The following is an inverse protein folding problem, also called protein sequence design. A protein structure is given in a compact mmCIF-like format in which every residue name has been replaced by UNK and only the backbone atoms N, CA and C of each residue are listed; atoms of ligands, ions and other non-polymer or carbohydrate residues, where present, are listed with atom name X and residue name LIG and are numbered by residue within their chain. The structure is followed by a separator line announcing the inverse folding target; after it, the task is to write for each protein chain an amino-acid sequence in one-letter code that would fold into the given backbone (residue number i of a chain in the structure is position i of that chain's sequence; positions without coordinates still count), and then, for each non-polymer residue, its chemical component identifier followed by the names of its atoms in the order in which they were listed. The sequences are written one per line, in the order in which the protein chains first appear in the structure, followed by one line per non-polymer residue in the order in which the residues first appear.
data_IF_220900406934
#
_entry.id   IF_220900406934
#
_cell.length_a   1.000
_cell.length_b   1.000
_cell.length_c   1.000
_cell.angle_alpha   90.00
_cell.angle_beta   90.00
_cell.angle_gamma   90.00
#
_symmetry.space_group_name_H-M   'P 1'
#
loop_
_entity.id
_entity.type
_entity.pdbx_description
1 polymer ?
#
# COMPACT_ATOMS: atom_id res chain seq x y z
N UNK A 1 -37.30 -98.48 7.36
CA UNK A 1 -37.19 -97.37 7.72
C UNK A 1 -38.05 -96.61 6.38
N UNK A 2 -39.05 -96.08 7.03
CA UNK A 2 -40.15 -95.27 6.33
C UNK A 2 -40.10 -94.28 6.51
N UNK A 3 -39.81 -93.44 6.05
CA UNK A 3 -39.88 -91.80 5.67
C UNK A 3 -41.03 -91.25 5.62
N UNK A 4 -41.54 -90.68 6.48
CA UNK A 4 -43.02 -90.14 6.33
C UNK A 4 -42.48 -88.40 6.27
N UNK A 5 -43.00 -88.29 5.26
CA UNK A 5 -43.16 -86.18 4.99
C UNK A 5 -44.19 -85.78 5.75
N UNK A 6 -43.75 -84.62 6.37
CA UNK A 6 -44.28 -83.86 6.79
C UNK A 6 -45.86 -83.22 6.30
N UNK A 7 -46.79 -83.07 6.65
CA UNK A 7 -48.54 -82.32 5.88
C UNK A 7 -47.79 -81.00 5.73
N UNK A 8 -48.41 -80.39 4.69
CA UNK A 8 -48.40 -78.65 4.15
C UNK A 8 -48.85 -78.59 5.31
N UNK A 9 -49.88 -78.60 6.42
CA UNK A 9 -49.96 -77.77 7.82
C UNK A 9 -49.48 -77.95 8.82
N UNK A 10 -48.52 -79.01 8.90
CA UNK A 10 -47.39 -78.64 9.46
C UNK A 10 -45.93 -78.12 9.62
N UNK A 11 -45.64 -78.16 8.53
CA UNK A 11 -44.52 -77.05 7.60
C UNK A 11 -45.31 -75.64 8.38
N UNK A 12 -46.68 -75.22 7.32
CA UNK A 12 -46.99 -73.67 8.22
C UNK A 12 -47.15 -73.34 9.63
N UNK A 13 -46.91 -74.17 10.18
CA UNK A 13 -47.22 -74.17 12.12
C UNK A 13 -46.15 -73.64 12.47
N UNK A 14 -45.27 -74.86 12.20
CA UNK A 14 -43.65 -74.83 11.89
C UNK A 14 -43.23 -72.90 11.93
N UNK A 15 -43.68 -72.53 10.42
CA UNK A 15 -42.84 -71.64 10.41
C UNK A 15 -43.64 -70.15 10.75
N UNK A 16 -44.54 -70.42 12.03
CA UNK A 16 -45.50 -69.47 12.52
C UNK A 16 -46.61 -68.52 11.60
N UNK A 17 -46.42 -69.22 10.15
CA UNK A 17 -47.75 -68.76 9.69
C UNK A 17 -49.00 -68.89 9.72
N UNK A 18 -49.61 -70.01 11.00
CA UNK A 18 -50.84 -69.90 11.27
C UNK A 18 -50.74 -70.42 12.41
N UNK A 19 -51.15 -69.61 13.17
CA UNK A 19 -51.47 -69.76 14.83
C UNK A 19 -52.63 -71.02 15.29
N UNK A 20 -51.99 -72.13 15.71
CA UNK A 20 -52.62 -73.01 16.63
C UNK A 20 -53.76 -72.63 16.86
N UNK A 21 -54.93 -73.29 15.98
CA UNK A 21 -56.84 -73.21 17.15
C UNK A 21 -55.97 -74.73 18.24
N UNK A 22 -56.05 -74.00 19.35
CA UNK A 22 -56.15 -74.27 20.27
C UNK A 22 -55.89 -74.06 21.82
N UNK A 23 -55.37 -72.32 21.72
CA UNK A 23 -55.59 -71.81 23.34
C UNK A 23 -56.51 -70.46 23.09
N UNK A 24 -57.78 -70.51 23.56
CA UNK A 24 -58.42 -69.34 23.67
C UNK A 24 -57.98 -67.86 24.72
N UNK A 25 -57.17 -67.29 24.14
CA UNK A 25 -56.84 -66.15 25.33
C UNK A 25 -58.15 -65.94 26.13
N UNK A 26 -58.05 -65.32 27.95
CA UNK A 26 -58.53 -65.22 28.53
C UNK A 26 -59.33 -63.54 28.19
N UNK A 27 -60.48 -63.32 27.63
CA UNK A 27 -60.65 -61.75 27.42
C UNK A 27 -61.34 -61.04 28.33
N UNK A 28 -61.23 -61.44 29.24
CA UNK A 28 -62.26 -61.14 30.61
C UNK A 28 -61.32 -59.88 31.70
N UNK A 29 -60.28 -60.40 31.32
CA UNK A 29 -59.16 -59.60 32.35
C UNK A 29 -58.58 -57.99 31.64
N UNK A 30 -58.70 -57.46 30.81
CA UNK A 30 -57.52 -56.05 30.11
C UNK A 30 -58.62 -54.86 29.96
N UNK A 31 -59.01 -54.76 30.69
CA UNK A 31 -60.73 -53.84 29.91
C UNK A 31 -60.42 -52.90 31.45
N UNK A 32 -59.11 -53.08 32.05
CA UNK A 32 -59.41 -51.80 33.27
C UNK A 32 -58.21 -51.11 33.07
N UNK A 33 -57.04 -50.77 32.10
CA UNK A 33 -56.10 -50.17 32.24
C UNK A 33 -55.91 -49.13 30.89
N UNK A 34 -56.94 -49.19 29.61
CA UNK A 34 -56.65 -48.79 28.77
C UNK A 34 -57.33 -47.24 28.86
N UNK A 35 -56.77 -46.18 29.42
CA UNK A 35 -57.63 -45.14 30.04
C UNK A 35 -56.71 -43.89 29.17
N UNK A 36 -57.01 -44.16 27.88
CA UNK A 36 -56.61 -42.88 26.61
C UNK A 36 -57.80 -42.57 25.67
N UNK A 37 -58.26 -41.77 25.37
CA UNK A 37 -59.14 -41.94 24.51
C UNK A 37 -58.64 -41.68 23.28
N UNK A 38 -59.04 -42.98 22.28
CA UNK A 38 -58.85 -43.72 20.83
C UNK A 38 -59.21 -41.94 20.46
N UNK A 39 -57.92 -41.58 19.76
CA UNK A 39 -57.96 -40.25 19.24
C UNK A 39 -58.86 -40.10 18.06
N UNK A 40 -60.08 -39.12 17.83
CA UNK A 40 -61.11 -39.77 16.82
C UNK A 40 -60.07 -39.32 15.14
N UNK A 41 -61.17 -40.10 14.36
CA UNK A 41 -60.26 -39.89 13.25
C UNK A 41 -60.01 -38.26 12.35
N UNK A 42 -61.81 -37.91 13.33
CA UNK A 42 -61.74 -36.28 12.89
C UNK A 42 -60.62 -35.52 13.27
N UNK A 43 -59.93 -35.49 14.46
CA UNK A 43 -59.17 -34.87 14.85
C UNK A 43 -57.86 -35.74 14.16
N UNK A 44 -57.81 -36.53 13.92
CA UNK A 44 -56.57 -36.88 13.00
C UNK A 44 -56.32 -35.80 11.83
N UNK A 45 -57.50 -35.94 11.08
CA UNK A 45 -57.82 -34.89 10.44
C UNK A 45 -57.13 -33.54 9.93
N UNK A 46 -58.36 -32.78 10.94
CA UNK A 46 -57.65 -31.53 11.81
C UNK A 46 -56.34 -31.05 12.05
N UNK A 47 -55.55 -32.31 12.76
CA UNK A 47 -53.88 -32.04 12.88
C UNK A 47 -53.30 -31.89 11.21
N UNK A 48 -53.68 -32.63 10.54
CA UNK A 48 -53.13 -33.06 9.03
C UNK A 48 -53.55 -31.92 8.47
N UNK A 49 -54.78 -31.66 8.35
CA UNK A 49 -55.45 -30.13 7.95
C UNK A 49 -54.08 -29.20 8.49
N UNK A 50 -54.29 -28.55 9.67
CA UNK A 50 -53.41 -27.43 10.44
C UNK A 50 -51.91 -27.56 10.00
N UNK A 51 -51.82 -28.84 10.02
CA UNK A 51 -50.02 -29.59 9.65
C UNK A 51 -49.56 -29.08 7.66
N UNK A 52 -50.69 -29.01 6.90
CA UNK A 52 -50.89 -28.98 5.79
C UNK A 52 -50.67 -27.37 5.69
N UNK A 53 -51.78 -26.33 6.06
CA UNK A 53 -51.80 -25.20 6.44
C UNK A 53 -50.22 -24.73 6.57
N UNK A 54 -49.49 -25.02 8.04
CA UNK A 54 -48.27 -24.48 7.73
C UNK A 54 -47.64 -24.51 7.50
N UNK A 55 -47.31 -25.99 6.72
CA UNK A 55 -46.61 -25.78 5.22
C UNK A 55 -46.30 -25.30 4.60
N UNK A 56 -47.68 -25.03 4.13
CA UNK A 56 -48.06 -24.04 3.09
C UNK A 56 -47.41 -22.46 3.40
N UNK A 57 -48.16 -22.17 4.65
CA UNK A 57 -47.59 -20.67 4.84
C UNK A 57 -46.19 -20.21 4.80
N UNK A 58 -45.19 -21.57 5.12
CA UNK A 58 -43.58 -21.72 5.74
C UNK A 58 -43.10 -21.68 4.37
N UNK A 59 -43.79 -22.43 3.23
CA UNK A 59 -44.02 -21.93 1.66
C UNK A 59 -43.74 -20.70 1.46
N UNK A 60 -44.64 -19.98 1.49
CA UNK A 60 -45.25 -18.54 0.71
C UNK A 60 -43.82 -17.47 1.67
N UNK A 61 -43.48 -17.67 3.03
CA UNK A 61 -42.61 -17.22 3.56
C UNK A 61 -41.22 -17.00 3.30
N UNK A 62 -41.35 -18.70 2.24
CA UNK A 62 -39.81 -18.62 1.43
C UNK A 62 -39.23 -18.31 0.24
N UNK A 63 -41.03 -18.22 -0.33
CA UNK A 63 -41.08 -17.63 -1.45
C UNK A 63 -41.08 -16.06 -1.49
N UNK A 64 -41.54 -15.14 -0.36
CA UNK A 64 -41.38 -13.46 -0.46
C UNK A 64 -39.67 -13.55 0.12
N UNK A 65 -38.67 -14.07 0.55
CA UNK A 65 -37.87 -14.02 1.32
C UNK A 65 -36.72 -14.22 0.00
N UNK A 66 -37.37 -15.27 -0.94
CA UNK A 66 -36.10 -15.07 -2.16
C UNK A 66 -36.59 -14.25 -3.30
N UNK A 67 -37.88 -13.75 -3.18
CA UNK A 67 -37.76 -12.77 -3.79
C UNK A 67 -37.78 -11.09 -3.52
N UNK A 68 -37.54 -10.97 -1.73
CA UNK A 68 -36.40 -9.37 -1.53
C UNK A 68 -35.39 -10.33 -1.47
N UNK A 69 -34.65 -10.93 -1.34
CA UNK A 69 -33.18 -11.38 -2.10
C UNK A 69 -32.94 -11.10 -3.37
N UNK A 70 -33.42 -11.58 -4.60
CA UNK A 70 -33.19 -11.40 -5.68
C UNK A 70 -33.54 -9.73 -6.24
N UNK A 71 -35.15 -8.90 -5.58
CA UNK A 71 -34.38 -7.67 -5.66
C UNK A 71 -33.20 -6.69 -5.49
N UNK A 72 -32.61 -7.25 -3.99
CA UNK A 72 -31.72 -6.54 -3.50
C UNK A 72 -30.84 -7.01 -4.37
N UNK A 73 -30.25 -8.03 -4.76
CA UNK A 73 -29.32 -9.15 -5.96
C UNK A 73 -29.13 -7.89 -7.21
N UNK A 74 -30.44 -7.51 -7.21
CA UNK A 74 -31.02 -6.33 -8.92
C UNK A 74 -29.99 -5.13 -8.55
N UNK A 75 -30.42 -4.48 -7.21
CA UNK A 75 -30.24 -3.56 -6.76
C UNK A 75 -28.84 -3.10 -6.50
N UNK A 76 -28.59 -4.22 -5.87
CA UNK A 76 -26.65 -4.30 -5.92
C UNK A 76 -25.43 -4.29 -6.94
N UNK A 77 -26.71 -5.09 -7.85
CA UNK A 77 -25.85 -4.87 -9.42
C UNK A 77 -25.71 -3.82 -9.79
N UNK A 78 -27.08 -2.80 -9.94
CA UNK A 78 -27.27 -1.58 -10.51
C UNK A 78 -26.42 -0.70 -9.89
N UNK A 79 -25.89 -0.63 -8.30
CA UNK A 79 -25.43 0.06 -7.70
C UNK A 79 -23.79 0.12 -8.07
N UNK A 80 -23.31 -1.50 -8.32
CA UNK A 80 -21.98 -2.11 -8.79
C UNK A 80 -21.70 -1.26 -10.65
N UNK A 81 -22.65 -1.13 -10.95
CA UNK A 81 -22.92 -0.92 -12.53
C UNK A 81 -22.60 0.67 -12.27
N UNK A 82 -23.26 1.68 -11.53
CA UNK A 82 -23.03 3.05 -11.20
C UNK A 82 -21.46 3.17 -10.74
N UNK A 83 -21.25 2.88 -9.85
CA UNK A 83 -19.98 2.51 -9.33
C UNK A 83 -18.69 2.31 -10.01
N UNK A 84 -19.01 1.51 -10.94
CA UNK A 84 -17.66 1.15 -12.39
C UNK A 84 -17.92 2.76 -13.24
N UNK A 85 -19.13 2.95 -13.46
CA UNK A 85 -19.29 4.28 -14.27
C UNK A 85 -18.14 5.53 -13.35
N UNK A 86 -18.70 5.34 -12.44
CA UNK A 86 -18.01 6.85 -11.42
C UNK A 86 -16.02 6.64 -11.27
N UNK A 87 -16.04 5.53 -11.05
CA UNK A 87 -14.41 5.09 -11.55
C UNK A 87 -13.67 5.10 -12.50
N UNK A 88 -14.64 4.54 -13.74
CA UNK A 88 -13.64 4.89 -15.17
C UNK A 88 -13.92 6.42 -15.61
N UNK A 89 -15.07 6.99 -15.15
CA UNK A 89 -15.05 8.66 -15.24
C UNK A 89 -13.59 9.74 -14.53
N UNK A 90 -13.54 8.79 -13.41
CA UNK A 90 -12.32 9.20 -12.60
C UNK A 90 -11.01 8.82 -13.02
N UNK A 91 -11.08 7.82 -13.98
CA UNK A 91 -9.29 7.29 -14.67
C UNK A 91 -9.52 7.76 -15.57
N UNK A 92 -10.26 8.27 -16.64
CA UNK A 92 -10.19 9.06 -17.67
C UNK A 92 -9.75 11.00 -17.26
N UNK A 93 -10.52 11.19 -16.12
CA UNK A 93 -9.77 12.55 -15.68
C UNK A 93 -8.51 12.96 -15.41
N UNK A 94 -8.14 11.32 -14.43
CA UNK A 94 -6.81 11.46 -14.11
C UNK A 94 -6.20 11.20 -15.07
N UNK A 95 -6.04 10.70 -15.92
CA UNK A 95 -5.47 10.15 -17.30
C UNK A 95 -5.45 11.94 -17.91
N UNK A 96 -6.19 12.44 -18.44
CA UNK A 96 -5.95 13.64 -18.89
C UNK A 96 -5.63 15.16 -18.24
N UNK A 97 -5.22 14.88 -16.50
CA UNK A 97 -4.14 15.47 -15.50
C UNK A 97 -2.80 15.17 -15.62
N UNK A 98 -2.79 13.99 -15.75
CA UNK A 98 -1.27 13.41 -15.75
C UNK A 98 -0.75 14.03 -16.97
N UNK A 99 -1.46 13.84 -18.24
CA UNK A 99 -1.05 14.22 -19.73
C UNK A 99 -0.57 16.12 -20.14
N UNK A 100 -1.66 16.97 -18.88
CA UNK A 100 -1.47 18.16 -18.84
C UNK A 100 -0.38 18.68 -17.88
N UNK A 101 0.16 17.39 -17.27
CA UNK A 101 0.82 17.68 -16.34
C UNK A 101 2.62 17.03 -16.55
N UNK A 102 2.43 16.74 -17.46
CA UNK A 102 3.92 16.05 -18.09
C UNK A 102 3.96 17.03 -19.03
N UNK A 103 2.91 17.60 -19.58
CA UNK A 103 3.43 18.90 -20.96
C UNK A 103 3.56 20.11 -20.15
N UNK A 104 3.09 20.33 -19.45
CA UNK A 104 3.74 21.76 -18.25
C UNK A 104 5.24 21.19 -17.64
N UNK A 105 5.43 19.76 -17.12
CA UNK A 105 6.81 19.46 -16.58
C UNK A 105 8.27 19.15 -18.35
N UNK A 106 7.56 18.92 -19.19
CA UNK A 106 8.25 18.96 -20.37
C UNK A 106 8.71 20.52 -20.86
N UNK A 107 7.51 21.58 -20.82
CA UNK A 107 7.86 23.31 -21.21
C UNK A 107 8.48 23.20 -19.90
N UNK A 108 8.81 23.34 -18.89
CA UNK A 108 9.47 23.25 -17.26
C UNK A 108 11.35 23.34 -17.64
N UNK A 109 11.08 22.63 -18.00
CA UNK A 109 12.68 21.50 -18.29
C UNK A 109 13.24 21.75 -19.53
N UNK A 110 12.35 22.54 -20.56
CA UNK A 110 12.47 23.16 -22.21
C UNK A 110 13.01 24.55 -21.53
N UNK A 111 12.69 25.14 -20.95
CA UNK A 111 12.96 26.35 -20.54
C UNK A 111 14.22 26.38 -19.40
N UNK A 112 14.09 25.49 -18.21
CA UNK A 112 15.49 25.21 -17.42
C UNK A 112 16.85 25.15 -18.43
N UNK A 113 16.75 24.10 -19.67
CA UNK A 113 18.25 24.25 -20.49
C UNK A 113 18.63 25.64 -21.48
N UNK A 114 17.30 26.20 -21.42
CA UNK A 114 17.48 27.47 -22.61
C UNK A 114 18.02 28.66 -21.04
N UNK A 115 17.71 28.37 -20.19
CA UNK A 115 18.07 29.71 -19.60
C UNK A 115 20.00 28.90 -18.45
N UNK A 116 19.87 27.85 -18.95
CA UNK A 116 21.58 27.14 -18.01
C UNK A 116 22.20 27.21 -19.32
N UNK A 117 21.86 27.16 -20.52
CA UNK A 117 22.70 27.86 -21.59
C UNK A 117 23.08 28.95 -21.88
N UNK A 118 22.37 30.07 -21.57
CA UNK A 118 22.16 31.32 -21.76
C UNK A 118 22.97 31.62 -20.29
N UNK A 119 22.96 31.11 -19.09
CA UNK A 119 23.90 31.33 -18.23
C UNK A 119 25.32 31.08 -18.82
N UNK A 120 25.55 29.99 -19.08
CA UNK A 120 26.99 28.69 -19.87
C UNK A 120 27.52 30.15 -20.65
N UNK A 121 26.58 30.61 -21.92
CA UNK A 121 27.30 31.69 -22.73
C UNK A 121 27.92 32.79 -21.80
N UNK A 122 26.92 33.39 -20.73
CA UNK A 122 27.76 34.35 -20.08
C UNK A 122 28.85 34.18 -19.46
N UNK A 123 28.72 32.96 -18.73
CA UNK A 123 30.51 32.52 -17.75
C UNK A 123 31.04 32.47 -18.53
N UNK A 124 31.05 32.41 -20.30
CA UNK A 124 32.56 32.59 -21.09
C UNK A 124 32.55 34.01 -21.42
N UNK A 125 31.73 34.77 -22.17
CA UNK A 125 31.93 35.69 -22.10
C UNK A 125 32.88 36.79 -20.91
N UNK A 126 31.97 36.14 -19.78
CA UNK A 126 32.82 37.35 -18.68
C UNK A 126 34.39 36.47 -18.35
N UNK A 127 34.80 34.98 -18.55
CA UNK A 127 35.79 34.71 -18.74
C UNK A 127 37.11 35.49 -19.84
N UNK A 128 36.24 35.01 -20.98
CA UNK A 128 36.83 35.68 -22.05
C UNK A 128 37.81 37.30 -22.01
N UNK A 129 36.55 38.32 -21.29
CA UNK A 129 36.72 39.37 -20.96
C UNK A 129 37.95 39.26 -19.43
N UNK A 130 37.65 38.67 -19.06
CA UNK A 130 38.83 38.48 -17.65
C UNK A 130 40.16 38.24 -17.61
N UNK A 131 40.49 37.25 -18.98
CA UNK A 131 41.57 37.08 -19.76
C UNK A 131 42.07 38.26 -20.80
N UNK A 132 41.45 39.06 -21.26
CA UNK A 132 41.38 40.37 -21.99
C UNK A 132 42.31 41.21 -20.87
N UNK A 133 41.52 41.38 -19.58
CA UNK A 133 42.04 42.11 -18.76
C UNK A 133 43.67 42.03 -17.98
N UNK A 134 43.12 40.56 -18.10
CA UNK A 134 44.97 40.24 -17.50
C UNK A 134 45.90 40.49 -18.36
N UNK A 135 46.14 39.77 -19.98
CA UNK A 135 46.60 40.49 -20.44
C UNK A 135 47.30 41.85 -20.64
N UNK A 136 45.78 42.96 -20.66
CA UNK A 136 46.35 44.71 -20.45
C UNK A 136 47.04 44.97 -19.38
N UNK A 137 47.08 43.91 -17.64
CA UNK A 137 47.38 44.56 -16.71
C UNK A 137 49.01 44.08 -16.41
N UNK A 138 49.47 42.87 -17.26
CA UNK A 138 50.60 42.11 -17.51
C UNK A 138 51.56 43.25 -18.34
N UNK A 139 50.57 43.55 -19.34
CA UNK A 139 51.18 44.92 -20.58
C UNK A 139 51.85 46.05 -19.54
N UNK A 140 50.93 46.26 -18.43
CA UNK A 140 50.98 47.78 -18.11
C UNK A 140 52.07 47.45 -17.06
N UNK A 141 51.91 46.07 -16.51
CA UNK A 141 53.46 45.77 -15.49
C UNK A 141 54.98 45.73 -15.86
N UNK A 142 54.75 45.15 -17.31
CA UNK A 142 56.10 45.08 -18.25
C UNK A 142 56.47 46.43 -18.13
N UNK A 143 55.66 47.45 -18.74
CA UNK A 143 55.96 48.99 -18.80
C UNK A 143 56.56 49.67 -17.39
N UNK A 144 56.15 48.99 -17.00
CA UNK A 144 55.95 49.81 -15.19
C UNK A 144 57.48 49.44 -14.89
N UNK A 145 58.05 48.16 -15.08
CA UNK A 145 58.77 47.72 -14.83
C UNK A 145 60.69 47.69 -15.48
N UNK A 146 60.03 47.89 -16.71
CA UNK A 146 61.12 48.67 -17.91
C UNK A 146 61.18 50.09 -17.46
N UNK A 147 60.78 51.20 -17.04
CA UNK A 147 60.50 52.69 -16.36
C UNK A 147 62.08 52.36 -14.94
N UNK A 148 62.13 51.31 -14.59
CA UNK A 148 63.08 50.90 -12.85
C UNK A 148 64.36 51.06 -13.06
N UNK A 149 64.76 50.81 -14.27
CA UNK A 149 66.08 50.48 -14.31
C UNK A 149 67.19 52.13 -14.49
N UNK A 150 67.64 52.86 -13.53
CA UNK A 150 68.55 53.61 -13.83
C UNK A 150 69.24 54.02 -11.78
N UNK A 151 70.45 53.43 -11.42
CA UNK A 151 70.98 53.53 -10.55
C UNK A 151 70.81 53.90 -8.99
N UNK A 152 71.99 53.42 -8.33
CA UNK A 152 72.17 53.76 -7.18
C UNK A 152 72.80 53.27 -6.06
N UNK A 153 74.26 52.73 -5.95
CA UNK A 153 75.03 51.84 -5.07
C UNK A 153 74.59 52.07 -3.38
N UNK A 154 74.57 50.72 -2.76
CA UNK A 154 75.19 50.40 -2.22
C UNK A 154 75.30 50.90 -0.11
N UNK A 155 76.28 50.04 0.42
CA UNK A 155 75.83 49.18 1.65
C UNK A 155 75.89 49.50 2.86
N UNK A 156 75.28 48.52 3.54
CA UNK A 156 75.54 48.40 5.58
C UNK A 156 74.47 48.95 6.45
N UNK A 157 74.51 47.58 7.47
CA UNK A 157 74.04 48.25 8.80
C UNK A 157 73.13 47.27 9.17
N UNK A 158 73.25 46.87 10.73
CA UNK A 158 72.16 46.32 11.57
C UNK A 158 71.39 47.07 12.09
N UNK A 159 70.65 46.53 12.55
CA UNK A 159 70.12 47.22 14.37
C UNK A 159 68.56 47.82 14.30
N UNK A 160 67.63 46.89 14.98
CA UNK A 160 66.51 47.97 16.22
C UNK A 160 65.55 48.74 15.67
N UNK A 161 64.49 48.60 15.17
CA UNK A 161 63.33 49.12 15.84
C UNK A 161 63.37 50.45 16.79
N UNK A 162 62.04 51.56 15.74
CA UNK A 162 60.94 52.16 16.93
C UNK A 162 60.49 53.02 15.94
N UNK A 163 59.28 52.96 16.28
CA UNK A 163 57.97 54.03 15.60
C UNK A 163 58.48 55.20 16.18
N UNK A 164 57.84 56.39 15.92
CA UNK A 164 56.42 56.75 15.84
C UNK A 164 56.06 57.94 14.50
N UNK A 165 54.84 58.30 14.59
CA UNK A 165 54.21 59.57 14.31
C UNK A 165 54.61 60.46 12.90
N UNK A 166 53.05 60.50 12.40
CA UNK A 166 52.93 61.27 11.38
C UNK A 166 52.90 62.86 11.96
N UNK A 167 52.87 64.31 11.08
CA UNK A 167 51.25 64.42 10.72
C UNK A 167 51.57 65.51 9.34
N UNK A 168 50.81 65.73 8.96
CA UNK A 168 50.14 67.14 7.95
C UNK A 168 50.72 66.29 6.34
N UNK A 169 49.40 66.54 5.63
CA UNK A 169 48.25 67.21 5.02
C UNK A 169 48.44 67.97 3.96
N UNK A 170 47.94 67.78 2.45
CA UNK A 170 47.14 69.07 1.93
C UNK A 170 46.90 68.00 0.50
N UNK A 171 45.42 68.44 0.29
CA UNK A 171 44.80 68.69 -0.99
C UNK A 171 44.37 67.13 -2.29
N UNK A 172 43.37 66.57 -2.21
CA UNK A 172 42.49 66.81 -3.09
C UNK A 172 42.76 67.16 -4.10
N UNK A 173 42.12 66.69 -5.23
CA UNK A 173 40.43 67.14 -6.20
C UNK A 173 40.24 65.83 -7.46
N UNK A 174 38.82 65.63 -7.00
CA UNK A 174 38.34 64.45 -7.81
C UNK A 174 38.33 64.95 -9.04
N UNK A 175 38.28 63.29 -9.87
CA UNK A 175 37.42 63.11 -10.62
C UNK A 175 36.84 61.79 -9.93
N UNK A 176 35.19 62.53 -10.20
CA UNK A 176 34.53 62.27 -11.32
C UNK A 176 34.00 60.81 -11.19
N UNK A 177 32.61 60.78 -10.16
CA UNK A 177 31.97 59.53 -10.40
C UNK A 177 31.34 59.17 -11.77
N UNK A 178 31.52 57.83 -12.25
CA UNK A 178 30.74 57.46 -13.61
C UNK A 178 29.88 56.92 -12.74
N UNK A 179 28.48 57.59 -12.67
CA UNK A 179 26.99 57.47 -12.37
C UNK A 179 26.83 56.89 -13.52
N UNK A 180 26.98 55.54 -13.76
CA UNK A 180 25.90 55.13 -15.30
C UNK A 180 24.51 55.29 -14.72
N UNK A 181 23.56 55.94 -15.97
CA UNK A 181 22.18 56.21 -15.56
C UNK A 181 21.82 55.02 -15.18
N UNK A 182 20.88 54.75 -13.75
CA UNK A 182 20.23 54.02 -13.37
C UNK A 182 19.10 54.01 -14.29
N UNK A 183 18.93 53.29 -15.27
CA UNK A 183 17.56 53.22 -15.84
C UNK A 183 16.42 53.15 -15.24
N UNK A 184 15.46 54.11 -14.82
CA UNK A 184 13.78 53.89 -14.27
C UNK A 184 13.40 53.00 -13.96
N UNK A 185 13.07 51.94 -15.23
CA UNK A 185 13.26 50.68 -15.13
C UNK A 185 13.59 49.43 -14.50
N UNK A 186 14.77 50.05 -14.34
CA UNK A 186 15.77 48.56 -13.74
C UNK A 186 15.19 48.13 -11.69
N UNK A 187 14.79 49.44 -11.45
CA UNK A 187 14.63 49.55 -9.85
C UNK A 187 13.52 49.00 -9.96
N UNK A 188 12.39 49.51 -10.91
CA UNK A 188 11.20 48.87 -11.13
C UNK A 188 10.69 46.93 -11.17
N UNK A 189 11.49 46.62 -12.26
CA UNK A 189 11.76 45.22 -12.43
C UNK A 189 12.25 44.46 -11.44
N UNK A 190 13.02 45.12 -10.73
CA UNK A 190 13.74 44.52 -9.11
C UNK A 190 12.67 44.53 -8.47
N UNK A 191 11.84 45.26 -8.11
CA UNK A 191 10.50 45.14 -6.95
C UNK A 191 9.52 44.07 -7.09
N UNK A 192 9.64 44.55 -8.75
CA UNK A 192 8.43 43.13 -9.16
C UNK A 192 8.98 42.01 -9.18
N UNK A 193 10.75 41.54 -9.43
CA UNK A 193 10.70 40.00 -9.26
C UNK A 193 10.94 39.87 -7.84
N UNK A 194 11.30 41.15 -7.14
CA UNK A 194 11.16 40.37 -5.74
C UNK A 194 10.18 39.88 -4.93
N UNK A 195 9.04 40.82 -5.76
CA UNK A 195 7.87 40.45 -4.75
C UNK A 195 7.06 39.02 -5.49
N UNK A 196 7.48 38.68 -6.77
CA UNK A 196 7.40 37.45 -7.69
C UNK A 196 7.96 36.24 -6.89
N UNK A 197 9.64 36.45 -6.31
CA UNK A 197 10.06 35.51 -5.55
C UNK A 197 9.31 35.55 -4.04
N UNK A 198 8.92 36.61 -3.88
CA UNK A 198 8.30 36.28 -2.48
C UNK A 198 7.03 35.63 -2.37
N UNK A 199 6.17 35.61 -3.46
CA UNK A 199 5.09 35.12 -3.49
C UNK A 199 5.21 33.77 -3.67
N UNK A 200 6.62 33.40 -4.62
CA UNK A 200 6.81 32.11 -5.22
C UNK A 200 7.56 31.12 -3.80
N UNK A 201 8.08 32.02 -3.21
CA UNK A 201 8.36 31.52 -2.00
C UNK A 201 7.34 31.17 -1.04
N UNK A 202 6.24 31.99 -0.56
CA UNK A 202 5.21 31.45 -0.09
C UNK A 202 4.15 30.24 -0.51
N UNK A 203 4.24 30.04 -1.75
CA UNK A 203 3.42 29.31 -1.98
C UNK A 203 4.33 27.89 -2.36
N UNK A 204 5.45 28.13 -2.44
CA UNK A 204 6.78 27.13 -2.24
C UNK A 204 6.11 26.08 -0.45
N UNK A 205 6.53 27.38 0.45
CA UNK A 205 6.24 26.69 1.87
C UNK A 205 5.05 26.37 2.25
N UNK A 206 3.45 26.89 1.26
CA UNK A 206 2.56 26.16 1.85
C UNK A 206 2.11 24.73 1.23
N UNK A 207 3.18 24.72 0.20
CA UNK A 207 3.02 23.19 -0.88
C UNK A 207 3.62 22.26 -0.02
N UNK A 208 4.17 22.82 0.46
CA UNK A 208 5.55 22.10 1.46
C UNK A 208 5.06 21.48 3.02
N UNK A 209 4.28 22.50 3.12
CA UNK A 209 3.75 22.29 4.56
C UNK A 209 2.01 21.46 4.46
N UNK A 210 2.00 21.10 2.90
CA UNK A 210 0.39 20.49 2.52
C UNK A 210 1.07 18.56 2.49
N UNK A 211 2.08 18.60 1.72
CA UNK A 211 2.83 17.49 1.52
C UNK A 211 3.40 16.75 2.51
N UNK A 212 3.87 17.71 4.14
CA UNK A 212 3.80 17.05 5.13
C UNK A 212 3.16 16.42 5.65
N UNK A 213 1.73 17.37 5.58
CA UNK A 213 1.12 17.23 6.48
C UNK A 213 -0.20 15.71 5.91
N UNK A 214 0.39 15.45 4.23
CA UNK A 214 -0.22 14.61 3.50
C UNK A 214 0.58 13.30 3.90
N UNK A 215 1.88 13.04 4.09
CA UNK A 215 2.80 12.25 4.80
C UNK A 215 2.28 11.98 5.82
N UNK A 216 2.14 12.82 7.03
CA UNK A 216 1.57 12.13 8.34
C UNK A 216 0.48 11.90 8.40
N UNK A 217 -1.03 12.02 7.38
CA UNK A 217 -1.67 11.51 7.76
C UNK A 217 -1.40 10.04 6.92
N UNK A 218 -0.42 9.70 5.79
CA UNK A 218 -0.84 8.35 5.00
C UNK A 218 0.36 7.66 5.84
N UNK A 219 1.19 8.30 6.93
CA UNK A 219 2.13 7.57 8.01
C UNK A 219 1.23 6.72 8.91
N UNK A 220 -0.18 7.86 9.36
CA UNK A 220 -0.66 7.51 10.56
C UNK A 220 -1.36 5.92 9.80
N UNK A 221 -2.10 6.18 9.01
CA UNK A 221 -3.58 5.41 7.90
C UNK A 221 -2.22 4.30 8.14
N UNK A 222 -1.24 3.94 7.24
CA UNK A 222 -0.61 2.90 7.52
C UNK A 222 -0.20 1.77 8.40
N UNK A 223 0.17 2.72 9.49
CA UNK A 223 0.36 2.52 11.03
C UNK A 223 -0.65 1.41 11.66
N UNK A 224 -2.27 2.01 11.29
CA UNK A 224 -3.61 1.46 11.60
C UNK A 224 -3.85 0.33 11.08
N UNK A 225 -3.62 0.21 9.46
CA UNK A 225 -3.99 -0.48 8.60
C UNK A 225 -3.11 -1.98 9.52
N UNK A 226 -1.54 -1.51 9.40
CA UNK A 226 -0.92 -2.67 9.95
C UNK A 226 -0.79 -3.27 11.14
N UNK A 227 -1.83 -2.42 12.02
CA UNK A 227 -2.01 -2.99 13.38
C UNK A 227 -3.28 -4.02 13.37
N UNK A 228 -4.64 -3.41 12.29
CA UNK A 228 -5.43 -4.37 12.26
C UNK A 228 -5.21 -5.35 11.42
N UNK A 229 -4.18 -6.09 10.83
CA UNK A 229 -3.75 -6.84 10.11
C UNK A 229 -2.90 -7.28 11.06
N UNK A 230 -2.31 -7.08 12.04
CA UNK A 230 -1.93 -7.88 13.11
C UNK A 230 -2.80 -8.71 13.72
N UNK A 231 -3.60 -7.84 14.13
CA UNK A 231 -4.54 -8.60 15.21
C UNK A 231 -5.86 -8.97 14.70
N UNK A 232 -5.97 -8.74 13.99
CA UNK A 232 -6.75 -9.91 12.79
C UNK A 232 -6.31 -11.41 13.07
N UNK A 233 -5.04 -10.92 11.97
CA UNK A 233 -4.34 -12.14 11.01
C UNK A 233 -3.22 -12.74 11.76
N UNK A 234 -2.43 -12.19 12.87
CA UNK A 234 -2.11 -12.53 13.68
C UNK A 234 -0.36 -12.17 12.88
N UNK A 235 -0.13 -10.94 11.96
CA UNK A 235 0.83 -11.31 10.98
C UNK A 235 1.41 -9.49 11.52
N UNK A 236 2.86 -9.40 11.75
CA UNK A 236 3.59 -7.92 11.28
C UNK A 236 3.73 -8.18 10.18
N UNK A 237 3.43 -7.16 9.55
CA UNK A 237 3.50 -7.07 8.08
C UNK A 237 4.93 -6.11 7.93
N UNK A 238 5.57 -6.01 7.04
CA UNK A 238 6.46 -4.96 6.82
C UNK A 238 7.03 -5.22 5.07
N UNK A 239 7.06 -3.66 4.44
CA UNK A 239 7.42 -3.36 3.21
C UNK A 239 8.82 -3.10 2.77
N UNK A 240 9.34 -3.95 1.82
CA UNK A 240 10.62 -3.46 1.12
C UNK A 240 10.34 -2.82 0.15
N UNK A 241 10.69 -2.14 -0.36
CA UNK A 241 10.77 -1.60 -1.71
C UNK A 241 12.36 -1.06 -2.14
N UNK A 242 13.06 -2.18 -3.19
CA UNK A 242 14.31 -2.06 -3.89
C UNK A 242 13.86 -1.37 -5.47
N UNK A 243 14.43 0.19 -5.56
CA UNK A 243 13.87 0.74 -6.89
C UNK A 243 14.86 -0.32 -7.88
N UNK A 244 16.09 -0.64 -7.82
CA UNK A 244 16.96 -1.10 -8.47
C UNK A 244 16.43 -1.93 -9.36
N UNK A 245 15.54 -2.90 -8.57
CA UNK A 245 15.28 -4.40 -8.45
C UNK A 245 14.63 -4.34 -10.09
N UNK A 246 14.80 -5.06 -11.08
CA UNK A 246 13.43 -5.06 -12.23
C UNK A 246 12.28 -6.01 -12.29
N UNK A 247 12.28 -6.98 -11.59
CA UNK A 247 11.48 -8.08 -11.48
C UNK A 247 10.38 -7.97 -10.37
N UNK A 248 11.40 -6.96 -9.32
CA UNK A 248 10.33 -6.95 -7.74
C UNK A 248 9.74 -6.03 -7.97
N UNK A 249 8.68 -5.64 -7.67
CA UNK A 249 7.54 -4.65 -7.51
C UNK A 249 8.13 -4.37 -5.91
N UNK A 250 7.76 -5.38 -4.97
CA UNK A 250 8.13 -4.91 -3.43
C UNK A 250 8.28 -5.97 -3.13
N UNK A 251 9.13 -6.08 -2.03
CA UNK A 251 9.34 -7.40 -1.10
C UNK A 251 8.23 -7.11 0.52
N UNK A 252 7.49 -8.29 1.15
CA UNK A 252 7.01 -8.08 2.09
C UNK A 252 7.20 -9.18 2.55
N UNK A 253 7.66 -8.58 4.35
CA UNK A 253 8.26 -9.72 5.57
C UNK A 253 7.13 -9.65 6.91
N UNK A 254 6.67 -10.81 6.88
CA UNK A 254 5.57 -11.12 7.84
C UNK A 254 6.34 -12.10 9.00
N UNK A 255 6.15 -11.72 9.98
CA UNK A 255 6.12 -12.10 11.37
C UNK A 255 4.89 -12.64 12.19
N UNK A 256 4.81 -13.64 11.95
CA UNK A 256 3.81 -14.50 13.07
C UNK A 256 3.93 -14.22 14.75
N UNK A 257 2.71 -13.79 14.97
CA UNK A 257 2.78 -13.21 16.55
C UNK A 257 3.15 -14.36 17.76
N UNK A 258 2.60 -15.72 17.39
CA UNK A 258 3.33 -16.90 18.54
C UNK A 258 4.57 -17.63 18.27
N UNK A 259 5.75 -16.85 17.38
CA UNK A 259 6.75 -17.75 17.21
C UNK A 259 7.98 -16.87 17.85
N UNK A 260 8.85 -17.73 17.75
CA UNK A 260 10.12 -16.94 18.40
C UNK A 260 11.07 -16.34 17.31
N UNK A 261 11.72 -15.33 18.32
CA UNK A 261 12.40 -14.46 17.73
C UNK A 261 13.15 -14.75 16.45
N UNK A 262 12.83 -14.54 15.03
CA UNK A 262 14.12 -15.24 13.88
C UNK A 262 12.99 -15.59 12.46
N UNK A 263 11.86 -15.82 13.06
CA UNK A 263 10.60 -16.80 12.65
C UNK A 263 9.98 -15.41 11.33
N UNK A 264 10.23 -15.59 10.09
CA UNK A 264 9.94 -14.51 8.84
C UNK A 264 10.08 -15.72 7.96
N UNK A 265 8.70 -14.92 7.53
CA UNK A 265 8.23 -15.26 6.03
C UNK A 265 8.66 -14.06 4.82
N UNK A 266 9.15 -14.33 3.78
CA UNK A 266 9.62 -13.26 2.83
C UNK A 266 8.78 -13.77 1.44
N UNK A 267 8.10 -12.89 0.82
CA UNK A 267 7.49 -13.02 -0.21
C UNK A 267 7.57 -12.02 -1.11
N UNK A 268 8.27 -11.89 -2.10
CA UNK A 268 8.34 -10.91 -3.44
C UNK A 268 7.01 -10.90 -4.33
N UNK A 269 6.48 -9.75 -4.47
CA UNK A 269 5.42 -9.25 -5.18
C UNK A 269 5.98 -8.82 -6.39
N UNK A 270 5.96 -9.82 -7.48
CA UNK A 270 6.63 -9.23 -9.02
C UNK A 270 6.10 -8.29 -9.67
N UNK A 271 6.62 -7.58 -10.95
CA UNK A 271 5.75 -6.88 -11.46
C UNK A 271 4.54 -7.35 -12.27
N UNK A 272 4.73 -8.67 -12.79
CA UNK A 272 3.21 -9.56 -13.12
C UNK A 272 2.18 -9.90 -11.73
N UNK A 273 2.47 -9.27 -10.82
CA UNK A 273 1.13 -9.10 -9.62
C UNK A 273 1.36 -10.04 -9.31
N UNK A 274 1.77 -11.44 -9.30
CA UNK A 274 2.23 -12.81 -8.32
C UNK A 274 2.88 -12.64 -7.20
N UNK A 275 2.45 -13.11 -6.12
CA UNK A 275 3.33 -13.49 -4.88
C UNK A 275 4.24 -14.50 -4.53
N UNK A 276 5.47 -14.14 -4.58
CA UNK A 276 6.63 -15.50 -4.74
C UNK A 276 6.94 -15.72 -3.50
N UNK A 277 6.49 -17.06 -2.44
CA UNK A 277 7.35 -17.32 -1.30
C UNK A 277 8.94 -17.20 -1.49
N UNK A 278 9.76 -16.31 -1.15
CA UNK A 278 10.91 -16.24 -0.81
C UNK A 278 11.46 -17.43 0.50
N UNK A 279 12.56 -18.34 -0.18
CA UNK A 279 13.37 -19.44 0.70
C UNK A 279 13.68 -18.65 2.21
N UNK A 280 13.39 -18.62 3.12
CA UNK A 280 14.06 -18.79 4.24
C UNK A 280 14.30 -19.93 5.39
N UNK A 281 14.89 -19.94 6.17
CA UNK A 281 15.55 -21.08 7.03
C UNK A 281 14.34 -21.70 7.42
N UNK A 282 12.79 -20.80 7.76
CA UNK A 282 12.13 -21.66 8.17
C UNK A 282 10.72 -22.20 7.30
N UNK A 283 10.79 -21.66 5.70
CA UNK A 283 10.10 -22.23 4.74
C UNK A 283 11.04 -23.39 4.37
N UNK A 284 12.53 -23.28 4.30
CA UNK A 284 13.14 -24.46 4.49
C UNK A 284 13.67 -25.66 4.96
N UNK A 285 13.23 -25.69 6.18
CA UNK A 285 13.20 -26.22 7.51
C UNK A 285 12.20 -26.74 7.73
N UNK A 286 11.54 -25.90 8.73
CA UNK A 286 9.92 -26.52 9.04
C UNK A 286 9.19 -26.88 8.66
N UNK A 287 8.80 -25.45 7.50
CA UNK A 287 7.58 -25.33 6.86
C UNK A 287 7.63 -25.88 5.25
N UNK A 288 9.24 -26.87 5.00
CA UNK A 288 9.19 -27.36 3.34
C UNK A 288 7.91 -27.69 3.10
N UNK A 289 7.23 -28.92 4.01
CA UNK A 289 5.88 -29.77 3.26
C UNK A 289 4.79 -29.02 2.85
N UNK A 290 4.21 -28.38 3.72
CA UNK A 290 3.32 -26.95 4.01
C UNK A 290 3.64 -25.97 2.98
N UNK A 291 5.02 -25.62 2.62
CA UNK A 291 5.01 -24.75 1.77
C UNK A 291 4.99 -25.47 0.18
N UNK A 292 5.67 -26.38 -0.01
CA UNK A 292 5.39 -27.40 -1.21
C UNK A 292 3.72 -27.61 -1.37
N UNK A 293 2.96 -27.97 -0.54
CA UNK A 293 2.29 -28.31 -0.71
C UNK A 293 0.89 -26.73 -0.58
N UNK A 294 0.96 -26.12 -0.20
CA UNK A 294 0.00 -25.04 0.11
C UNK A 294 0.67 -23.92 -0.83
N UNK A 295 1.48 -23.48 -1.31
CA UNK A 295 2.38 -22.96 -2.50
C UNK A 295 2.08 -23.18 -3.40
N UNK A 296 3.40 -24.16 -3.69
CA UNK A 296 3.83 -24.76 -4.87
C UNK A 296 2.54 -25.97 -5.54
N UNK A 297 1.51 -26.75 -5.41
CA UNK A 297 0.66 -27.19 -5.68
C UNK A 297 -0.55 -26.58 -6.12
N UNK A 298 -0.94 -26.00 -4.45
CA UNK A 298 -2.39 -25.41 -4.49
C UNK A 298 -2.27 -23.60 -5.17
N UNK A 299 -1.57 -23.07 -4.32
CA UNK A 299 -1.20 -21.59 -5.44
C UNK A 299 -1.12 -20.85 -4.33
N UNK A 300 -1.86 -20.95 -2.73
CA UNK A 300 -2.32 -20.35 -2.02
C UNK A 300 -1.81 -20.22 -0.78
N UNK A 301 -1.15 -18.76 -1.28
CA UNK A 301 -0.68 -18.00 0.00
C UNK A 301 -1.24 -17.85 1.33
N UNK A 302 -2.86 -17.67 1.21
CA UNK A 302 -3.91 -17.79 2.24
C UNK A 302 -4.04 -18.83 2.83
N UNK A 303 -4.23 -19.77 2.35
CA UNK A 303 -3.74 -21.71 3.24
C UNK A 303 -3.04 -21.52 3.54
N UNK A 304 -1.93 -21.35 3.44
CA UNK A 304 -0.32 -22.00 3.93
C UNK A 304 -0.31 -20.57 4.77
N UNK A 305 -0.59 -19.63 4.99
CA UNK A 305 -0.54 -18.51 6.55
C UNK A 305 -0.93 -18.95 7.63
N UNK A 306 -2.74 -19.72 6.79
CA UNK A 306 -3.57 -19.96 7.99
C UNK A 306 -3.35 -20.83 8.38
N UNK A 307 -2.71 -21.80 7.65
CA UNK A 307 -2.12 -23.30 7.99
C UNK A 307 -1.19 -23.23 9.55
N UNK A 308 -0.11 -22.06 8.93
CA UNK A 308 0.96 -21.81 10.13
C UNK A 308 0.35 -20.62 11.12
N UNK A 309 -0.39 -20.31 10.97
CA UNK A 309 -1.50 -19.33 12.22
C UNK A 309 -1.97 -20.50 13.27
N UNK A 310 -2.49 -21.54 12.93
CA UNK A 310 -3.56 -22.53 13.72
C UNK A 310 -2.17 -23.49 14.00
N UNK A 311 -0.96 -23.52 13.53
CA UNK A 311 0.19 -24.68 14.41
C UNK A 311 0.76 -23.65 14.59
N UNK A 312 1.13 -22.69 15.18
CA UNK A 312 1.52 -21.88 16.07
C UNK A 312 0.63 -21.88 17.37
N UNK A 313 -0.62 -21.44 17.13
CA UNK A 313 -1.85 -20.97 18.29
C UNK A 313 -1.70 -22.46 18.88
N UNK A 314 -1.49 -23.51 17.92
CA UNK A 314 -1.95 -25.04 18.66
C UNK A 314 -0.69 -25.32 19.78
N UNK A 315 0.87 -24.59 19.36
CA UNK A 315 1.97 -24.89 19.93
C UNK A 315 2.16 -24.03 21.43
N UNK A 316 1.69 -22.69 21.33
CA UNK A 316 1.44 -21.76 22.37
C UNK A 316 0.13 -22.34 23.45
N UNK A 317 -0.66 -23.10 23.02
CA UNK A 317 -1.59 -23.28 23.98
C UNK A 317 -1.79 -24.91 24.48
N UNK A 318 -1.28 -25.41 23.62
CA UNK A 318 -0.53 -27.04 24.38
C UNK A 318 0.88 -26.87 25.04
N UNK A 319 1.61 -25.79 24.90
CA UNK A 319 2.67 -25.94 26.10
C UNK A 319 2.09 -25.51 27.71
#
# INVERSE_FOLDING_TARGET
MSWHKPSKRQRAEELGLITPLGRRPDFEQNIAEAGTPSRDLFDLLADRAAAKSGRDAELQSLQRAQREHAAAMEDARLEIGRLQAEVQRARVMGAAREEENSQRIALLEKRLETEARARDARVERLESENAALAQSLARLEAVACGAGGGDGEDPQGEGRGRRPAAPGAAASPSHAAAASPQRPGAALRLAQLEGEVSLLRRRANELQKANDRLQQVFRRQITQFREAVYLLFGYRVEMMTDPSAREIRARFVLRPQHEDEGAELVFDLLRSGVLALVPTALTTGRLAQEAATFVDRFRSIPAFTANLTLENFQRQTQS
#
